data_IF_363653812227
#
_entry.id   IF_363653812227
#
_cell.length_a   1.000
_cell.length_b   1.000
_cell.length_c   1.000
_cell.angle_alpha   90.00
_cell.angle_beta   90.00
_cell.angle_gamma   90.00
#
_symmetry.space_group_name_H-M   'P 1'
#
loop_
_entity.id
_entity.type
_entity.pdbx_description
1 polymer ?
#
# COMPACT_ATOMS: atom_id res chain seq x y z
N UNK A 1 6.09 11.41 -24.84
CA UNK A 1 6.32 12.58 -24.75
C UNK A 1 7.71 11.74 -23.72
N UNK A 2 8.90 12.41 -24.09
CA UNK A 2 9.89 11.40 -23.12
C UNK A 2 10.90 12.92 -22.14
N UNK A 3 10.93 11.97 -21.34
CA UNK A 3 12.02 13.27 -20.41
C UNK A 3 11.77 13.23 -19.08
N UNK A 4 12.75 13.69 -17.67
CA UNK A 4 12.47 13.91 -16.81
C UNK A 4 10.90 14.44 -16.39
N UNK A 5 10.40 14.32 -15.42
CA UNK A 5 8.93 14.87 -14.91
C UNK A 5 9.90 16.10 -14.06
N UNK A 6 9.41 16.88 -13.74
CA UNK A 6 9.61 17.98 -12.56
C UNK A 6 8.45 18.46 -12.34
N UNK A 7 8.73 18.96 -11.22
CA UNK A 7 7.65 20.15 -10.03
C UNK A 7 7.83 21.60 -10.61
N UNK A 8 6.83 22.40 -10.79
CA UNK A 8 6.54 23.55 -11.61
C UNK A 8 5.15 23.91 -10.78
N UNK A 9 5.01 24.57 -9.63
CA UNK A 9 3.95 25.56 -9.04
C UNK A 9 3.38 24.01 -8.35
N UNK A 10 2.22 24.39 -9.16
CA UNK A 10 1.01 22.70 -8.35
C UNK A 10 1.52 21.81 -9.39
N UNK A 11 1.64 22.38 -10.05
CA UNK A 11 2.04 20.87 -11.40
C UNK A 11 3.47 19.97 -11.42
N UNK A 12 2.92 18.85 -11.69
CA UNK A 12 4.03 17.94 -12.21
C UNK A 12 3.81 17.84 -13.51
N UNK A 13 5.03 18.10 -14.52
CA UNK A 13 5.35 19.09 -15.85
C UNK A 13 6.04 18.08 -16.68
N UNK A 14 6.13 18.20 -17.90
CA UNK A 14 7.21 17.22 -18.35
C UNK A 14 8.37 18.28 -19.00
N UNK A 15 9.39 17.91 -20.12
CA UNK A 15 10.55 18.57 -20.14
C UNK A 15 9.89 19.60 -21.14
N UNK A 16 8.73 19.72 -21.48
CA UNK A 16 8.28 21.26 -22.65
C UNK A 16 7.84 22.29 -21.68
N UNK A 17 7.41 21.40 -20.04
CA UNK A 17 6.84 21.88 -19.50
C UNK A 17 5.13 22.14 -19.59
N UNK A 18 4.61 21.55 -20.07
CA UNK A 18 3.05 20.76 -20.71
C UNK A 18 2.68 19.91 -19.20
N UNK A 19 1.62 20.41 -18.73
CA UNK A 19 1.43 19.53 -17.37
C UNK A 19 1.07 18.17 -17.43
N UNK A 20 1.63 17.43 -16.43
CA UNK A 20 1.59 15.88 -16.26
C UNK A 20 0.67 15.45 -14.98
N UNK A 21 -0.49 14.60 -15.60
CA UNK A 21 -1.47 13.89 -14.90
C UNK A 21 -1.22 12.48 -14.74
N UNK A 22 -0.36 12.11 -13.66
CA UNK A 22 -0.19 10.62 -13.43
C UNK A 22 -1.13 9.38 -12.79
N UNK A 23 -1.53 8.66 -13.58
CA UNK A 23 -2.45 7.60 -12.68
C UNK A 23 -2.17 6.03 -13.35
N UNK A 24 -2.42 5.35 -12.11
CA UNK A 24 -1.80 3.75 -12.32
C UNK A 24 -2.31 3.30 -11.10
N UNK A 25 -1.42 2.45 -10.98
CA UNK A 25 -1.76 1.35 -9.95
C UNK A 25 -0.42 0.61 -9.42
N UNK A 26 -0.42 0.30 -8.29
CA UNK A 26 0.69 0.33 -7.44
C UNK A 26 0.99 -1.48 -7.45
N UNK A 27 2.48 -1.89 -7.67
CA UNK A 27 2.56 -3.41 -7.63
C UNK A 27 3.04 -3.99 -6.52
N UNK A 28 2.20 -3.55 -5.42
CA UNK A 28 2.35 -4.36 -3.98
C UNK A 28 1.91 -5.85 -4.14
N UNK A 29 2.85 -6.48 -3.53
CA UNK A 29 2.41 -8.55 -3.87
C UNK A 29 3.85 -9.03 -4.16
N UNK A 30 4.52 -8.08 -5.53
CA UNK A 30 5.48 -8.39 -5.94
C UNK A 30 6.66 -8.41 -5.57
N UNK A 31 7.51 -7.15 -5.06
CA UNK A 31 9.18 -6.96 -4.38
C UNK A 31 8.91 -6.99 -2.82
N UNK A 32 7.71 -6.18 -2.35
CA UNK A 32 7.29 -6.42 -0.98
C UNK A 32 6.09 -6.85 -1.08
N UNK A 33 5.89 -7.94 0.20
CA UNK A 33 4.51 -8.86 0.27
C UNK A 33 3.94 -8.19 1.21
N UNK A 34 2.67 -8.01 1.08
CA UNK A 34 1.94 -7.67 2.29
C UNK A 34 0.50 -9.69 2.49
N UNK A 35 0.54 -9.35 3.70
CA UNK A 35 -0.56 -10.12 4.16
C UNK A 35 -1.89 -10.85 3.52
N UNK A 36 -2.93 -9.78 3.51
CA UNK A 36 -3.65 -9.38 2.60
C UNK A 36 -3.67 -9.63 1.27
N UNK A 37 -2.40 -9.75 0.23
CA UNK A 37 -2.24 -9.87 -1.59
C UNK A 37 -1.95 -10.82 -1.66
N UNK A 38 -1.24 -11.89 -0.87
CA UNK A 38 -1.03 -13.32 -1.25
C UNK A 38 -1.97 -14.58 -0.34
N UNK A 39 -2.44 -14.10 1.55
CA UNK A 39 -3.28 -14.58 2.00
C UNK A 39 -1.94 -15.35 3.57
N UNK A 40 -0.61 -15.22 3.52
CA UNK A 40 -0.28 -15.27 4.66
C UNK A 40 -0.35 -14.40 6.05
N UNK A 41 -0.56 -14.79 7.24
CA UNK A 41 -0.68 -13.99 8.08
C UNK A 41 0.47 -13.00 9.03
N UNK A 42 0.10 -11.69 9.54
CA UNK A 42 1.53 -11.12 9.57
C UNK A 42 1.99 -10.44 8.96
N UNK A 43 3.71 -10.95 9.28
CA UNK A 43 4.56 -10.05 7.97
C UNK A 43 5.52 -10.88 7.54
N UNK A 44 5.99 -10.10 6.39
CA UNK A 44 7.02 -11.07 5.10
C UNK A 44 8.78 -11.80 6.04
N UNK A 45 9.00 -11.02 5.92
CA UNK A 45 10.32 -11.73 7.01
C UNK A 45 10.31 -12.79 7.92
N UNK A 46 8.87 -12.85 8.77
CA UNK A 46 9.09 -14.01 9.47
C UNK A 46 8.02 -14.98 8.71
N UNK A 47 7.24 -14.48 7.52
CA UNK A 47 6.67 -15.43 6.68
C UNK A 47 7.31 -15.99 6.03
N UNK A 48 8.52 -15.96 5.39
CA UNK A 48 9.55 -16.59 4.36
C UNK A 48 10.32 -17.30 5.08
N UNK A 49 11.10 -16.83 6.55
CA UNK A 49 12.02 -17.76 7.25
C UNK A 49 10.95 -19.27 7.92
N UNK A 50 9.65 -18.71 7.66
CA UNK A 50 8.86 -19.96 8.46
C UNK A 50 8.60 -20.67 6.94
N UNK A 51 8.20 -20.47 5.90
CA UNK A 51 8.24 -21.63 4.60
C UNK A 51 9.78 -22.02 4.66
N UNK A 52 11.01 -21.21 4.73
CA UNK A 52 12.35 -22.01 4.32
C UNK A 52 12.56 -22.49 5.66
N UNK A 53 12.12 -22.83 7.24
CA UNK A 53 12.16 -24.19 7.59
C UNK A 53 11.91 -25.32 7.27
N UNK A 54 10.09 -25.25 6.57
CA UNK A 54 9.67 -26.12 6.45
C UNK A 54 9.87 -27.41 5.24
N UNK A 55 9.87 -25.82 3.87
CA UNK A 55 10.51 -27.06 2.51
C UNK A 55 12.09 -27.00 1.72
N UNK A 56 12.68 -26.31 3.03
CA UNK A 56 13.94 -26.57 2.54
C UNK A 56 14.53 -25.28 1.11
N UNK A 57 15.55 -25.28 1.35
CA UNK A 57 16.57 -23.79 0.51
C UNK A 57 16.22 -23.95 -1.21
N UNK A 58 16.41 -25.28 -1.34
CA UNK A 58 15.93 -25.30 -2.69
C UNK A 58 14.85 -25.37 -3.36
N UNK A 59 13.75 -25.66 -2.65
CA UNK A 59 12.21 -25.28 -2.78
C UNK A 59 11.93 -23.62 -2.64
N UNK A 60 12.36 -23.01 -1.76
CA UNK A 60 12.40 -21.78 -1.07
C UNK A 60 12.64 -21.01 -2.41
N UNK A 61 13.89 -20.82 -2.82
CA UNK A 61 14.81 -20.43 -3.73
C UNK A 61 13.79 -20.50 -5.09
N UNK A 62 13.43 -21.77 -5.41
CA UNK A 62 12.75 -21.95 -6.84
C UNK A 62 11.44 -20.82 -6.96
N UNK A 63 10.64 -21.47 -5.73
CA UNK A 63 9.17 -20.96 -5.65
C UNK A 63 9.18 -19.36 -5.75
N UNK A 64 10.22 -18.63 -5.03
CA UNK A 64 10.66 -17.34 -4.67
C UNK A 64 10.98 -17.15 -6.24
N UNK A 65 11.90 -17.17 -6.50
CA UNK A 65 12.34 -16.68 -7.93
C UNK A 65 11.20 -17.15 -8.67
N UNK A 66 10.51 -18.26 -9.05
CA UNK A 66 9.22 -17.78 -9.75
C UNK A 66 7.82 -17.18 -9.25
N UNK A 67 7.80 -17.14 -7.96
CA UNK A 67 6.81 -16.00 -7.33
C UNK A 67 6.86 -14.82 -8.40
N UNK A 68 8.10 -14.19 -8.14
CA UNK A 68 8.74 -13.18 -8.63
C UNK A 68 8.45 -12.71 -10.53
N UNK A 69 9.04 -14.05 -10.48
CA UNK A 69 8.83 -14.65 -12.34
C UNK A 69 7.58 -14.22 -12.82
N UNK A 70 6.30 -14.64 -11.59
CA UNK A 70 5.15 -15.12 -12.76
C UNK A 70 4.12 -13.82 -12.30
N UNK A 71 4.78 -13.21 -10.83
CA UNK A 71 3.84 -11.80 -10.37
C UNK A 71 3.77 -10.86 -11.84
N UNK A 72 4.86 -10.90 -12.21
CA UNK A 72 5.38 -9.74 -13.35
C UNK A 72 5.85 -10.75 -14.37
N UNK A 73 4.88 -11.28 -15.36
CA UNK A 73 5.27 -12.02 -16.22
C UNK A 73 6.11 -11.54 -17.78
N UNK A 74 6.50 -12.05 -18.98
CA UNK A 74 6.71 -11.35 -20.21
C UNK A 74 5.51 -10.73 -21.06
N UNK A 75 4.44 -11.52 -20.53
CA UNK A 75 3.14 -10.97 -20.82
C UNK A 75 2.57 -9.63 -20.07
N UNK A 76 3.22 -9.37 -18.90
CA UNK A 76 3.17 -8.23 -18.29
C UNK A 76 4.55 -6.87 -18.61
N UNK A 77 5.84 -7.76 -18.87
CA UNK A 77 7.03 -7.55 -19.69
C UNK A 77 8.42 -7.83 -19.22
N UNK A 78 9.34 -7.49 -19.45
CA UNK A 78 10.60 -7.94 -19.62
C UNK A 78 11.71 -6.83 -19.02
N UNK A 79 13.05 -7.06 -18.73
CA UNK A 79 14.01 -8.89 -18.38
C UNK A 79 15.32 -7.76 -17.54
N UNK A 80 16.26 -8.86 -17.14
CA UNK A 80 16.28 -9.90 -16.45
C UNK A 80 17.90 -9.70 -15.26
N UNK A 81 17.94 -10.23 -14.35
CA UNK A 81 17.46 -11.03 -13.56
C UNK A 81 16.92 -10.98 -12.41
N UNK A 82 18.01 -10.54 -11.10
CA UNK A 82 17.79 -11.02 -9.90
C UNK A 82 17.68 -9.39 -8.71
N UNK A 83 18.29 -8.55 -9.08
CA UNK A 83 18.41 -7.28 -7.92
C UNK A 83 17.84 -6.09 -8.56
N UNK A 84 18.42 -5.40 -8.79
CA UNK A 84 18.11 -3.95 -9.65
C UNK A 84 17.17 -4.69 -11.08
N UNK A 85 18.05 -5.15 -11.53
CA UNK A 85 17.18 -6.14 -12.78
C UNK A 85 16.01 -7.01 -12.85
N UNK A 86 15.52 -6.96 -11.13
CA UNK A 86 13.85 -7.00 -11.46
C UNK A 86 12.93 -5.95 -11.13
N UNK A 87 13.89 -4.56 -10.96
CA UNK A 87 12.99 -3.39 -10.72
C UNK A 87 13.63 -3.02 -12.31
N UNK A 88 14.52 -3.30 -12.79
CA UNK A 88 14.33 -2.80 -14.45
C UNK A 88 13.63 -3.60 -15.11
N UNK A 89 13.49 -5.15 -15.16
CA UNK A 89 12.50 -5.96 -15.76
C UNK A 89 10.58 -4.84 -15.75
N UNK A 90 10.80 -4.59 -14.33
CA UNK A 90 9.26 -3.66 -14.23
C UNK A 90 9.83 -2.12 -14.86
N UNK A 91 10.36 -1.46 -14.78
CA UNK A 91 10.88 -0.24 -15.00
C UNK A 91 11.11 -0.09 -17.02
N UNK A 92 11.39 -1.21 -17.63
CA UNK A 92 11.58 -1.33 -19.08
C UNK A 92 10.22 -1.48 -19.87
N UNK A 93 9.54 -2.72 -18.66
CA UNK A 93 8.46 -2.95 -19.29
C UNK A 93 7.16 -1.49 -19.26
N UNK A 94 7.42 -1.02 -18.12
CA UNK A 94 6.70 0.40 -18.20
C UNK A 94 7.09 1.15 -19.75
N UNK A 95 8.51 1.28 -19.30
CA UNK A 95 8.73 2.15 -20.34
C UNK A 95 8.70 1.60 -21.95
N UNK A 96 8.48 0.49 -22.20
CA UNK A 96 8.24 0.21 -23.41
C UNK A 96 6.61 0.12 -23.96
N UNK A 97 5.59 0.59 -22.98
CA UNK A 97 4.48 0.59 -23.28
C UNK A 97 3.86 2.44 -23.08
N UNK A 98 5.17 3.23 -22.48
CA UNK A 98 4.86 4.67 -22.35
C UNK A 98 4.75 5.26 -21.10
N UNK A 99 4.05 4.25 -19.90
CA UNK A 99 4.15 4.09 -18.39
C UNK A 99 5.58 5.07 -17.47
N UNK A 100 5.64 5.67 -17.14
CA UNK A 100 6.39 5.96 -15.93
C UNK A 100 6.23 5.02 -14.47
N UNK A 101 7.38 4.97 -13.84
CA UNK A 101 7.85 4.13 -12.70
C UNK A 101 8.16 5.43 -11.47
N UNK A 102 7.21 5.01 -10.65
CA UNK A 102 7.74 5.46 -9.21
C UNK A 102 8.33 4.02 -8.68
N UNK A 103 9.85 4.77 -7.89
CA UNK A 103 10.29 3.59 -6.77
C UNK A 103 9.81 4.05 -5.75
N UNK A 104 9.31 2.85 -4.77
CA UNK A 104 8.70 3.17 -3.62
C UNK A 104 10.17 1.98 -2.49
N UNK A 105 10.14 2.57 -1.60
CA UNK A 105 11.22 1.58 -0.14
C UNK A 105 9.74 1.66 0.40
N UNK A 106 9.00 0.29 0.26
CA UNK A 106 7.67 -0.16 1.14
C UNK A 106 8.21 -0.59 2.59
N UNK A 107 9.03 -0.96 3.19
CA UNK A 107 9.53 -1.32 4.10
C UNK A 107 11.06 -1.23 4.71
N UNK A 108 11.68 -1.20 5.90
CA UNK A 108 12.76 -0.54 6.27
C UNK A 108 13.27 -1.20 7.55
N UNK A 109 14.45 -1.48 8.18
CA UNK A 109 15.09 -2.05 8.88
C UNK A 109 14.80 -1.60 10.40
N UNK A 110 13.97 -2.43 11.16
CA UNK A 110 12.85 -1.66 12.60
C UNK A 110 11.81 -0.77 12.68
N UNK A 111 10.83 -0.81 11.20
CA UNK A 111 10.09 -0.96 10.49
C UNK A 111 9.52 1.17 10.83
N UNK A 112 9.55 1.84 9.86
CA UNK A 112 8.77 2.99 9.58
C UNK A 112 7.58 3.06 10.78
N UNK A 113 6.70 2.17 10.96
CA UNK A 113 5.39 2.70 11.57
C UNK A 113 4.77 1.42 12.22
N UNK A 114 4.01 1.35 12.96
CA UNK A 114 3.43 0.62 14.09
C UNK A 114 2.83 -0.65 13.66
N UNK A 115 2.83 -0.90 12.23
CA UNK A 115 2.22 -1.82 11.61
C UNK A 115 3.02 -3.11 10.87
N UNK A 116 2.46 -4.08 10.58
CA UNK A 116 2.36 -5.23 9.99
C UNK A 116 3.25 -4.74 8.45
N UNK A 117 2.90 -4.29 7.75
CA UNK A 117 3.09 -3.95 6.31
C UNK A 117 4.87 -3.06 6.14
N UNK A 118 5.32 -2.53 7.66
CA UNK A 118 6.56 -2.20 7.73
C UNK A 118 7.86 -2.82 8.38
N UNK A 119 7.22 -4.13 7.87
CA UNK A 119 7.89 -5.22 8.19
C UNK A 119 8.46 -5.88 9.56
N UNK A 120 7.58 -5.43 10.66
CA UNK A 120 8.47 -5.46 11.77
C UNK A 120 7.07 -6.55 12.71
N UNK A 121 8.00 -7.32 13.40
CA UNK A 121 7.33 -8.29 14.47
C UNK A 121 6.63 -7.16 15.73
N UNK A 122 6.87 -6.16 15.74
CA UNK A 122 6.11 -5.42 17.13
C UNK A 122 5.79 -4.12 16.64
N UNK A 123 4.80 -3.82 17.36
CA UNK A 123 3.87 -2.62 17.42
C UNK A 123 4.97 -0.91 17.87
N UNK A 124 6.17 -1.33 17.83
CA UNK A 124 6.84 -0.63 17.42
C UNK A 124 7.75 -0.20 16.37
N UNK A 125 8.10 0.90 15.48
CA UNK A 125 8.81 1.96 14.90
C UNK A 125 10.13 2.63 15.43
N UNK A 126 11.25 1.33 15.26
CA UNK A 126 12.46 1.24 15.42
C UNK A 126 13.42 2.00 15.27
N UNK A 127 12.90 1.88 13.64
CA UNK A 127 14.07 2.86 12.61
C UNK A 127 13.66 4.48 12.89
N UNK A 128 12.79 5.12 13.80
CA UNK A 128 13.54 6.34 14.34
C UNK A 128 13.71 6.62 15.47
N UNK A 129 14.57 5.93 16.56
CA UNK A 129 15.34 5.78 17.26
C UNK A 129 16.83 5.31 17.17
N UNK A 130 17.02 4.09 16.23
CA UNK A 130 18.37 3.80 16.17
C UNK A 130 18.77 3.93 14.81
N UNK A 131 19.70 5.06 14.86
CA UNK A 131 20.33 5.84 13.57
C UNK A 131 21.06 5.19 12.06
N UNK A 132 21.48 3.73 12.92
CA UNK A 132 21.69 2.94 11.33
C UNK A 132 20.86 2.59 11.07
N UNK A 133 19.52 2.47 11.86
CA UNK A 133 18.41 1.56 10.17
C UNK A 133 18.47 3.24 9.26
N UNK A 134 18.36 4.32 9.54
CA UNK A 134 18.49 5.61 8.67
C UNK A 134 19.69 5.09 7.68
N UNK A 135 20.70 5.09 8.55
CA UNK A 135 22.11 5.55 7.97
C UNK A 135 21.89 4.59 6.37
N UNK A 136 21.47 3.08 7.13
CA UNK A 136 21.56 1.58 6.34
C UNK A 136 20.22 2.49 5.58
N UNK A 137 19.56 2.61 5.00
CA UNK A 137 18.61 3.25 4.25
C UNK A 137 19.10 4.66 3.45
N UNK A 138 19.73 5.83 4.29
CA UNK A 138 20.72 6.93 3.24
C UNK A 138 21.06 6.41 2.28
N UNK A 139 22.27 5.17 2.89
CA UNK A 139 22.77 4.90 1.73
C UNK A 139 22.23 3.84 0.96
N UNK A 140 21.44 2.85 0.95
CA UNK A 140 20.55 2.08 -0.15
C UNK A 140 20.06 3.35 -1.40
N UNK A 141 19.82 4.25 -0.68
CA UNK A 141 18.92 5.29 -1.71
C UNK A 141 20.27 5.86 -2.39
N UNK A 142 21.05 6.49 -2.00
CA UNK A 142 22.22 6.69 -2.70
C UNK A 142 22.81 6.17 -3.73
N UNK A 143 22.84 4.74 -3.70
CA UNK A 143 22.51 3.26 -4.94
C UNK A 143 21.88 3.58 -5.31
N UNK A 144 20.37 3.03 -5.54
CA UNK A 144 19.22 3.45 -6.67
C UNK A 144 19.30 5.13 -7.10
N UNK A 145 19.67 6.01 -6.30
CA UNK A 145 19.71 7.03 -7.02
C UNK A 145 21.23 7.22 -8.31
N UNK A 146 22.10 6.45 -7.90
CA UNK A 146 23.40 6.42 -8.51
C UNK A 146 23.03 5.38 -9.92
N UNK A 147 21.98 4.43 -9.80
CA UNK A 147 21.66 3.57 -11.03
C UNK A 147 20.39 4.25 -11.72
N UNK A 148 19.76 5.07 -11.21
CA UNK A 148 18.15 5.02 -12.08
C UNK A 148 18.44 6.82 -12.23
N UNK A 149 19.61 7.52 -12.25
CA UNK A 149 20.06 9.31 -12.61
C UNK A 149 19.80 9.24 -13.91
N UNK A 150 20.04 8.47 -14.60
CA UNK A 150 19.86 8.86 -16.07
C UNK A 150 18.96 8.16 -17.14
N UNK A 151 17.80 7.22 -15.86
CA UNK A 151 16.56 6.77 -16.71
C UNK A 151 15.54 7.62 -16.73
N UNK A 152 15.26 7.94 -18.07
CA UNK A 152 13.86 9.04 -17.85
C UNK A 152 12.59 8.67 -17.70
N UNK A 153 12.49 6.65 -17.91
CA UNK A 153 11.13 6.42 -17.47
C UNK A 153 10.76 6.19 -15.98
N UNK A 154 11.46 6.38 -15.09
CA UNK A 154 11.84 6.79 -13.81
C UNK A 154 10.97 8.58 -13.42
N UNK A 155 9.63 8.28 -13.04
CA UNK A 155 9.34 9.72 -13.02
C UNK A 155 9.98 10.11 -11.76
N UNK A 156 10.43 9.05 -10.55
CA UNK A 156 10.89 9.28 -9.51
C UNK A 156 11.24 8.85 -8.48
N UNK A 157 11.34 9.15 -6.98
CA UNK A 157 11.66 8.15 -5.81
C UNK A 157 10.83 8.34 -4.93
N UNK A 158 9.81 7.48 -4.27
CA UNK A 158 9.25 7.65 -2.71
C UNK A 158 10.43 7.08 -1.75
N UNK A 159 11.03 8.03 -0.96
CA UNK A 159 11.85 7.61 -0.14
C UNK A 159 11.92 6.65 1.32
N UNK A 160 9.96 6.74 1.55
CA UNK A 160 9.61 5.86 2.74
C UNK A 160 8.44 6.03 2.60
N UNK A 161 7.47 4.73 2.69
CA UNK A 161 6.20 4.55 2.32
C UNK A 161 5.17 4.77 3.63
N UNK A 162 4.12 5.44 4.10
CA UNK A 162 3.81 6.02 5.32
C UNK A 162 4.31 5.83 6.63
N UNK A 163 5.00 6.76 6.93
CA UNK A 163 5.74 6.67 8.17
C UNK A 163 4.98 7.10 8.97
N UNK A 164 4.80 6.61 10.55
CA UNK A 164 4.48 7.15 11.46
C UNK A 164 5.58 7.35 12.87
N UNK A 165 5.47 8.69 13.20
CA UNK A 165 6.68 9.08 14.25
C UNK A 165 5.53 9.82 15.00
N UNK A 166 5.79 9.37 16.48
CA UNK A 166 5.04 10.42 17.49
C UNK A 166 5.95 11.91 17.75
N UNK A 167 7.36 11.74 18.02
CA UNK A 167 7.83 12.91 17.25
C UNK A 167 8.18 13.06 15.75
N UNK A 168 7.22 13.63 15.38
CA UNK A 168 7.29 13.93 13.96
C UNK A 168 8.08 14.74 13.31
N UNK A 169 9.14 15.44 14.35
CA UNK A 169 10.14 16.08 13.29
C UNK A 169 11.45 15.13 13.04
N UNK A 170 11.56 14.14 13.60
CA UNK A 170 12.04 12.94 13.26
C UNK A 170 12.12 12.21 11.63
N UNK A 171 10.86 12.67 11.06
CA UNK A 171 10.59 12.74 9.61
C UNK A 171 11.32 13.63 8.82
N UNK A 172 10.74 15.02 9.44
CA UNK A 172 11.61 16.09 8.64
C UNK A 172 12.89 15.72 8.61
N UNK A 173 13.67 15.52 10.09
CA UNK A 173 14.94 15.35 9.90
C UNK A 173 15.75 14.20 9.05
N UNK A 174 14.70 13.54 8.86
CA UNK A 174 15.58 12.15 7.59
C UNK A 174 15.29 12.91 6.80
N UNK A 175 14.07 13.00 6.25
CA UNK A 175 14.02 13.58 4.75
C UNK A 175 15.27 14.99 4.56
N UNK A 176 15.29 16.14 5.58
CA UNK A 176 16.53 16.57 5.24
C UNK A 176 17.67 16.11 5.15
N UNK A 177 18.07 14.52 5.16
CA UNK A 177 18.94 14.09 5.10
C UNK A 177 19.47 13.28 3.83
N UNK A 178 18.02 12.26 3.75
CA UNK A 178 18.06 11.90 2.37
C UNK A 178 17.71 12.52 1.39
N UNK A 179 16.83 13.45 1.83
CA UNK A 179 17.15 14.65 0.28
C UNK A 179 18.78 14.85 -0.53
N UNK A 180 19.32 15.76 0.54
CA UNK A 180 20.94 15.50 0.09
C UNK A 180 21.58 14.57 -0.41
N UNK A 181 21.41 13.45 0.30
CA UNK A 181 22.06 12.14 -0.19
C UNK A 181 21.97 11.88 -1.55
N UNK A 182 20.33 11.57 -1.86
CA UNK A 182 19.78 11.41 -3.29
C UNK A 182 20.57 12.36 -4.28
N UNK A 183 20.22 13.88 -4.08
CA UNK A 183 20.70 15.26 -4.67
C UNK A 183 21.68 15.23 -5.09
N UNK A 184 22.81 14.64 -3.98
CA UNK A 184 24.53 14.90 -4.15
C UNK A 184 24.69 13.76 -5.55
N UNK A 185 24.25 12.68 -5.57
CA UNK A 185 24.18 11.91 -7.01
C UNK A 185 22.99 12.29 -8.19
N UNK A 186 21.93 12.38 -7.57
CA UNK A 186 20.32 12.87 -8.90
C UNK A 186 20.08 13.95 -8.49
N UNK A 187 19.93 15.58 -9.06
CA UNK A 187 19.51 16.84 -9.41
C UNK A 187 18.39 16.10 -10.39
N UNK A 188 18.02 15.19 -10.58
CA UNK A 188 16.81 15.57 -11.32
C UNK A 188 15.41 14.93 -11.37
N UNK A 189 15.56 13.00 -10.59
CA UNK A 189 14.30 13.01 -10.63
C UNK A 189 13.62 13.66 -9.61
N UNK A 190 12.10 13.08 -9.57
CA UNK A 190 11.15 14.17 -8.80
C UNK A 190 11.44 13.18 -7.32
N UNK A 191 11.18 13.77 -5.87
CA UNK A 191 11.08 12.89 -4.70
C UNK A 191 9.77 13.21 -4.52
N UNK A 192 8.52 12.33 -4.07
CA UNK A 192 7.67 11.89 -3.47
C UNK A 192 7.57 11.12 -1.93
N UNK A 193 7.25 12.31 -1.34
CA UNK A 193 7.73 12.68 -0.06
C UNK A 193 6.03 12.40 0.77
N UNK A 194 5.88 11.27 1.49
CA UNK A 194 5.24 10.29 2.92
C UNK A 194 4.86 11.67 3.81
N UNK A 195 3.53 12.15 4.02
CA UNK A 195 2.98 12.60 5.38
C UNK A 195 3.63 11.94 6.19
N UNK A 196 3.75 12.15 7.67
CA UNK A 196 3.53 11.57 9.18
C UNK A 196 2.09 11.07 9.43
N UNK A 197 2.14 9.15 10.19
CA UNK A 197 1.43 9.30 10.64
C UNK A 197 0.18 8.15 9.19
N UNK A 198 0.80 7.79 8.99
CA UNK A 198 0.42 7.04 7.12
C UNK A 198 0.07 7.90 6.11
N UNK A 199 0.62 8.78 5.78
CA UNK A 199 0.62 9.56 4.75
C UNK A 199 -0.73 10.48 4.65
N UNK A 200 -0.76 10.67 6.02
CA UNK A 200 -2.23 11.67 6.49
C UNK A 200 -1.95 13.14 7.56
N UNK A 201 -0.48 13.28 7.48
CA UNK A 201 -0.32 14.47 8.48
C UNK A 201 0.87 14.90 7.68
N UNK A 202 1.17 16.33 7.23
CA UNK A 202 2.02 17.38 7.30
C UNK A 202 2.41 18.59 8.17
N UNK A 203 1.82 18.59 9.08
CA UNK A 203 1.54 19.80 10.46
C UNK A 203 2.73 20.37 10.60
N UNK A 204 4.37 19.17 10.71
CA UNK A 204 4.97 19.72 11.43
C UNK A 204 6.36 20.09 9.83
N UNK A 205 5.92 19.80 8.72
CA UNK A 205 6.86 19.97 7.66
C UNK A 205 7.24 21.65 7.06
N UNK A 206 8.71 21.64 7.07
CA UNK A 206 9.32 23.21 6.75
C UNK A 206 8.28 24.00 6.12
N UNK A 207 8.10 25.78 6.46
CA UNK A 207 7.57 26.20 5.20
C UNK A 207 8.07 26.44 4.06
N UNK A 208 9.40 26.12 3.82
CA UNK A 208 9.93 26.26 2.49
C UNK A 208 10.22 24.67 2.17
N UNK A 209 9.60 24.00 1.49
CA UNK A 209 9.12 23.10 0.64
C UNK A 209 10.45 22.38 -0.14
N UNK A 210 10.56 20.80 0.14
CA UNK A 210 12.00 20.21 -0.04
C UNK A 210 11.93 20.31 -2.18
N UNK A 211 13.10 20.77 -2.92
CA UNK A 211 13.05 20.74 -4.43
C UNK A 211 12.82 19.55 -4.94
N UNK A 212 12.18 20.29 -6.25
CA UNK A 212 11.27 19.05 -7.09
C UNK A 212 11.02 17.79 -6.78
N UNK A 213 10.10 18.94 -5.46
CA UNK A 213 9.43 17.31 -4.52
C UNK A 213 8.11 17.57 -4.63
N UNK A 214 7.37 16.28 -4.48
CA UNK A 214 5.52 16.21 -4.49
C UNK A 214 5.65 15.56 -3.36
N UNK A 215 4.61 15.70 -2.64
CA UNK A 215 3.74 15.75 -1.31
C UNK A 215 2.77 14.61 -1.30
N UNK A 216 3.27 13.33 -0.63
CA UNK A 216 2.29 12.07 -1.07
C UNK A 216 1.33 11.85 -0.27
N UNK A 217 -0.28 12.01 0.07
CA UNK A 217 -0.67 11.70 0.56
C UNK A 217 -1.58 10.16 0.70
N UNK A 218 -2.11 9.47 1.67
CA UNK A 218 -2.92 8.07 1.10
C UNK A 218 -3.83 8.43 1.57
N UNK A 219 -5.15 7.76 0.83
CA UNK A 219 -6.13 8.25 0.87
C UNK A 219 -7.35 7.26 0.75
N UNK A 220 -7.00 6.45 1.41
CA UNK A 220 -8.16 5.51 2.10
C UNK A 220 -9.46 5.71 2.71
N UNK A 221 -11.07 5.72 2.35
CA UNK A 221 -11.79 5.82 3.01
C UNK A 221 -12.63 4.91 3.91
N UNK A 222 -13.24 5.28 4.67
CA UNK A 222 -13.74 4.78 5.82
C UNK A 222 -14.71 4.00 5.12
N UNK A 223 -15.78 4.25 3.89
CA UNK A 223 -16.39 3.35 3.30
C UNK A 223 -16.05 2.87 2.21
N UNK A 224 -14.73 2.43 2.28
CA UNK A 224 -14.26 1.29 1.35
C UNK A 224 -14.18 -0.19 2.06
N UNK A 225 -14.15 0.42 3.80
CA UNK A 225 -14.09 -0.85 4.20
C UNK A 225 -15.33 -1.56 4.63
N UNK A 226 -15.03 -3.06 5.25
CA UNK A 226 -16.19 -3.84 5.69
C UNK A 226 -16.30 -3.39 7.05
N UNK A 227 -15.42 -2.70 7.67
CA UNK A 227 -15.71 -2.16 9.29
C UNK A 227 -15.13 -1.06 9.90
N UNK A 228 -15.05 0.12 8.88
CA UNK A 228 -13.97 0.80 8.85
C UNK A 228 -12.67 0.93 8.73
N UNK A 229 -12.00 1.43 8.81
CA UNK A 229 -10.82 1.36 9.09
C UNK A 229 -9.71 1.05 10.64
N UNK A 230 -8.72 0.31 10.25
CA UNK A 230 -7.97 0.01 11.51
C UNK A 230 -7.89 0.78 12.16
N UNK A 231 -8.81 0.43 13.71
CA UNK A 231 -8.83 1.10 14.51
C UNK A 231 -9.96 2.26 15.18
N UNK A 232 -10.91 2.22 14.09
CA UNK A 232 -11.84 3.24 13.75
C UNK A 232 -12.74 2.76 14.08
N UNK A 233 -13.44 1.93 14.30
CA UNK A 233 -14.92 0.85 14.39
C UNK A 233 -15.67 0.97 13.56
N UNK A 234 -16.84 0.14 13.31
CA UNK A 234 -18.01 0.48 12.56
C UNK A 234 -18.48 1.22 11.78
N UNK A 235 -18.74 1.74 10.65
CA UNK A 235 -19.11 2.83 10.23
C UNK A 235 -20.70 2.69 9.26
N UNK A 236 -21.17 3.49 9.18
CA UNK A 236 -22.51 3.69 8.27
C UNK A 236 -22.78 3.02 6.72
N UNK A 237 -23.31 2.01 5.96
CA UNK A 237 -23.54 2.14 4.88
C UNK A 237 -23.22 3.04 3.63
N UNK A 238 -22.32 3.33 2.92
CA UNK A 238 -22.19 4.02 2.32
C UNK A 238 -23.24 3.88 0.87
N UNK A 239 -24.30 5.04 1.08
CA UNK A 239 -25.35 5.69 0.72
C UNK A 239 -24.96 6.58 -0.85
N UNK A 240 -24.04 7.17 -1.10
CA UNK A 240 -24.05 7.95 -1.87
C UNK A 240 -24.85 9.69 -1.54
N UNK A 241 -24.77 9.92 -0.17
CA UNK A 241 -25.61 10.94 0.53
C UNK A 241 -25.04 12.43 0.17
N UNK A 242 -25.30 13.48 0.25
CA UNK A 242 -24.46 14.48 0.21
C UNK A 242 -23.42 15.09 1.20
N UNK A 243 -24.13 14.74 2.45
CA UNK A 243 -23.17 14.35 4.01
C UNK A 243 -21.95 13.63 4.11
N UNK A 244 -22.12 12.28 3.39
CA UNK A 244 -21.27 11.13 3.17
C UNK A 244 -19.78 11.96 1.80
N UNK A 245 -20.58 12.25 0.75
CA UNK A 245 -19.85 12.72 -0.23
C UNK A 245 -19.01 14.21 0.24
N UNK A 246 -19.83 14.85 1.32
CA UNK A 246 -18.76 16.19 2.41
C UNK A 246 -17.70 15.70 3.03
N UNK A 247 -18.19 14.44 3.66
CA UNK A 247 -16.70 14.03 4.51
C UNK A 247 -15.52 13.24 3.60
N UNK A 248 -16.01 12.50 2.10
CA UNK A 248 -14.90 12.34 1.38
C UNK A 248 -14.23 13.76 0.54
N UNK A 249 -14.93 14.47 0.66
CA UNK A 249 -14.45 15.90 0.29
C UNK A 249 -13.36 16.38 1.33
N UNK A 250 -14.11 16.83 2.73
CA UNK A 250 -13.39 16.87 4.10
C UNK A 250 -12.01 16.08 4.39
N UNK A 251 -12.18 14.75 4.20
CA UNK A 251 -11.21 14.14 4.55
C UNK A 251 -9.99 14.61 3.26
N UNK A 252 -9.77 14.56 2.60
CA UNK A 252 -8.93 15.07 1.10
C UNK A 252 -8.42 16.06 1.34
N UNK A 253 -9.29 17.22 1.73
CA UNK A 253 -8.83 18.61 2.34
C UNK A 253 -8.04 19.24 3.48
N UNK A 254 -8.10 18.10 4.46
CA UNK A 254 -7.33 18.06 5.44
C UNK A 254 -6.00 17.30 4.88
N UNK A 255 -5.88 16.65 4.33
CA UNK A 255 -4.10 15.84 4.09
C UNK A 255 -3.79 16.65 3.24
N UNK A 256 -4.46 17.28 2.26
CA UNK A 256 -3.39 18.43 0.95
C UNK A 256 -3.49 19.92 1.79
N UNK A 257 -4.18 19.78 3.06
CA UNK A 257 -4.01 21.19 3.25
C UNK A 257 -2.45 21.78 3.45
N UNK A 258 -1.37 21.46 4.16
CA UNK A 258 -0.13 21.79 3.52
C UNK A 258 0.64 22.37 2.00
N UNK A 259 -0.10 21.30 1.12
CA UNK A 259 0.14 21.49 -0.23
C UNK A 259 -0.55 22.90 -1.05
N UNK A 260 -1.80 23.54 -0.64
CA UNK A 260 -2.57 24.09 -0.60
C UNK A 260 -1.50 25.78 0.05
N UNK A 261 -1.12 25.53 1.21
CA UNK A 261 -0.90 26.33 1.64
C UNK A 261 0.36 27.41 0.49
N UNK A 262 1.39 25.90 0.62
CA UNK A 262 2.82 25.89 -0.31
C UNK A 262 2.81 26.27 -1.80
N UNK A 263 1.93 25.59 -2.24
CA UNK A 263 1.78 26.28 -4.05
C UNK A 263 2.32 25.15 -4.94
N UNK A 264 2.05 23.66 -4.21
CA UNK A 264 3.18 22.70 -4.65
C UNK A 264 2.09 20.97 -4.78
N UNK A 265 2.37 20.69 -5.77
CA UNK A 265 1.79 19.04 -6.14
C UNK A 265 1.39 18.32 -4.85
N UNK A 266 0.28 17.61 -5.16
CA UNK A 266 0.34 16.50 -4.44
C UNK A 266 0.20 14.90 -5.51
N UNK A 267 0.35 14.12 -4.82
CA UNK A 267 0.15 12.49 -5.12
C UNK A 267 -0.35 11.83 -4.40
N UNK A 268 -1.42 11.21 -4.67
CA UNK A 268 -2.21 10.01 -3.94
C UNK A 268 -2.02 8.67 -3.96
N UNK A 269 -0.62 8.52 -3.34
CA UNK A 269 -0.23 7.11 -3.49
C UNK A 269 -0.73 6.42 -3.44
N UNK A 270 -1.44 5.65 -2.56
CA UNK A 270 -2.26 4.49 -2.07
C UNK A 270 -3.48 5.30 -1.96
N UNK A 271 -5.04 4.83 -2.56
CA UNK A 271 -6.16 4.38 -2.17
C UNK A 271 -6.89 3.55 -2.89
N UNK A 272 -8.46 2.99 -2.14
CA UNK A 272 -8.89 2.02 -2.81
C UNK A 272 -9.89 1.32 -2.14
N UNK A 273 -10.85 1.03 -2.26
CA UNK A 273 -12.17 0.15 -1.57
C UNK A 273 -11.34 -1.52 -1.58
N UNK A 274 -11.79 -1.90 -0.65
CA UNK A 274 -11.99 -3.49 -0.15
C UNK A 274 -13.14 -4.04 -0.74
N UNK A 275 -12.94 -4.93 -1.98
CA UNK A 275 -14.08 -6.15 -2.43
C UNK A 275 -14.49 -6.79 -1.94
N UNK A 276 -15.48 -7.47 -1.67
CA UNK A 276 -16.46 -8.95 -1.29
C UNK A 276 -16.15 -9.68 -2.51
N UNK A 277 -15.77 -11.32 -1.69
CA UNK A 277 -16.20 -12.00 -2.89
C UNK A 277 -16.91 -13.50 -2.42
N UNK A 278 -17.84 -14.14 -3.32
CA UNK A 278 -18.36 -15.65 -2.99
C UNK A 278 -17.67 -17.04 -1.93
N UNK A 279 -16.43 -16.73 -2.18
CA UNK A 279 -15.52 -17.32 -1.77
C UNK A 279 -15.00 -17.32 -0.35
N UNK A 280 -15.13 -16.11 -0.18
CA UNK A 280 -14.63 -15.57 1.31
C UNK A 280 -16.05 -15.79 2.07
N UNK A 281 -16.79 -16.66 1.47
CA UNK A 281 -18.12 -16.06 2.45
C UNK A 281 -19.01 -14.88 2.85
N UNK A 282 -18.36 -13.77 1.34
CA UNK A 282 -18.91 -12.66 1.66
C UNK A 282 -20.58 -12.42 1.60
N UNK A 283 -20.85 -11.87 2.21
CA UNK A 283 -22.93 -11.68 2.30
C UNK A 283 -23.22 -10.66 1.52
N UNK A 284 -23.75 -10.94 0.60
CA UNK A 284 -24.57 -10.54 -1.07
C UNK A 284 -22.89 -9.51 -1.46
N UNK A 285 -21.64 -10.29 -2.11
CA UNK A 285 -21.06 -9.68 -2.93
C UNK A 285 -21.23 -8.89 -3.84
N UNK A 286 -22.12 -8.85 -4.58
CA UNK A 286 -22.67 -7.48 -5.74
C UNK A 286 -23.43 -6.76 -5.27
N UNK A 287 -24.10 -6.50 -4.19
CA UNK A 287 -25.07 -5.53 -3.74
C UNK A 287 -23.39 -4.72 -2.98
N UNK A 288 -22.61 -5.14 -2.51
CA UNK A 288 -21.35 -4.91 -1.78
C UNK A 288 -20.23 -4.07 -2.56
N UNK A 289 -19.79 -4.44 -3.44
CA UNK A 289 -19.57 -4.18 -4.65
C UNK A 289 -19.65 -3.36 -5.39
N UNK A 290 -21.17 -3.25 -5.85
CA UNK A 290 -21.73 -1.98 -6.35
C UNK A 290 -21.48 -0.56 -5.73
N UNK A 291 -21.70 -0.44 -4.18
CA UNK A 291 -21.50 0.48 -3.40
C UNK A 291 -19.92 0.75 -3.37
N UNK A 292 -18.91 -0.23 -3.21
CA UNK A 292 -17.71 0.24 -3.33
C UNK A 292 -17.18 0.90 -4.33
N UNK A 293 -17.68 0.07 -5.60
CA UNK A 293 -17.11 1.19 -6.98
C UNK A 293 -17.96 2.46 -7.20
N UNK A 294 -19.42 2.68 -6.29
CA UNK A 294 -19.79 4.47 -5.91
C UNK A 294 -18.84 5.01 -5.16
N UNK A 295 -18.75 4.56 -4.02
CA UNK A 295 -17.54 5.17 -3.20
C UNK A 295 -16.45 5.38 -4.08
N UNK A 296 -15.85 4.63 -4.84
CA UNK A 296 -14.24 5.45 -5.53
C UNK A 296 -14.63 5.97 -6.55
N UNK A 297 -16.10 5.83 -7.23
CA UNK A 297 -16.56 6.82 -7.94
C UNK A 297 -16.46 8.78 -7.63
N UNK A 298 -17.13 8.58 -6.29
CA UNK A 298 -17.25 9.91 -5.25
C UNK A 298 -15.90 10.00 -5.08
N UNK A 299 -15.14 9.54 -4.80
CA UNK A 299 -13.58 9.47 -4.37
C UNK A 299 -13.01 10.46 -5.77
N UNK A 300 -12.95 10.07 -7.11
CA UNK A 300 -12.31 10.33 -8.05
C UNK A 300 -13.13 11.68 -8.25
N UNK A 301 -14.31 11.59 -8.31
CA UNK A 301 -14.94 13.16 -8.34
C UNK A 301 -14.30 13.87 -7.20
N UNK A 302 -13.99 14.37 -6.41
CA UNK A 302 -13.22 14.67 -5.23
C UNK A 302 -11.94 14.97 -6.09
N UNK A 303 -10.69 13.79 -6.29
CA UNK A 303 -9.41 13.86 -6.73
C UNK A 303 -9.99 14.63 -8.70
N UNK A 304 -11.00 14.42 -9.35
CA UNK A 304 -10.80 14.91 -10.76
C UNK A 304 -10.90 17.12 -10.68
N UNK A 305 -10.88 17.24 -9.62
CA UNK A 305 -10.93 18.87 -9.25
C UNK A 305 -10.38 19.04 -7.69
N UNK A 306 -9.37 17.95 -7.11
CA UNK A 306 -8.79 18.37 -6.36
C UNK A 306 -7.82 19.31 -6.10
N UNK A 307 -6.98 19.56 -7.10
CA UNK A 307 -5.40 20.03 -7.27
C UNK A 307 -5.39 21.74 -6.41
N UNK A 308 -4.28 21.35 -5.80
CA UNK A 308 -3.85 22.53 -4.97
C UNK A 308 -4.26 24.38 -5.08
N UNK A 309 -3.67 24.38 -6.59
CA UNK A 309 -4.15 25.87 -7.15
C UNK A 309 -5.50 26.24 -7.37
N UNK A 310 -6.60 25.23 -7.10
CA UNK A 310 -8.12 25.83 -6.92
C UNK A 310 -8.54 26.30 -8.80
N UNK A 311 -7.81 25.79 -9.53
CA UNK A 311 -8.02 25.96 -10.91
C UNK A 311 -8.87 24.80 -11.81
N UNK A 312 -9.52 23.91 -11.06
CA UNK A 312 -10.27 23.07 -10.88
C UNK A 312 -9.80 22.35 -11.67
N UNK A 313 -8.60 21.34 -12.07
CA UNK A 313 -7.78 20.09 -12.38
C UNK A 313 -8.05 19.24 -11.78
N UNK A 314 -7.29 18.18 -12.01
CA UNK A 314 -7.49 16.41 -11.29
C UNK A 314 -5.20 16.60 -11.17
N UNK A 315 -5.78 15.86 -10.08
CA UNK A 315 -4.80 15.24 -9.36
C UNK A 315 -3.77 13.96 -9.86
N UNK A 316 -3.20 13.78 -9.71
CA UNK A 316 -1.60 12.46 -9.65
C UNK A 316 -2.27 11.52 -8.91
N UNK A 317 -2.35 10.46 -9.13
CA UNK A 317 -2.39 8.72 -8.23
C UNK A 317 -2.11 7.56 -8.57
N UNK A 318 -1.86 6.71 -7.66
CA UNK A 318 -1.95 5.42 -7.56
C UNK A 318 -2.95 4.50 -7.09
N UNK A 319 -3.68 3.92 -7.27
CA UNK A 319 -4.42 3.06 -7.22
C UNK A 319 -4.04 1.38 -6.37
N UNK A 320 -4.15 1.27 -5.27
CA UNK A 320 -3.76 -0.24 -4.53
C UNK A 320 -5.08 -1.01 -4.94
N UNK A 321 -4.52 -2.42 -5.64
CA UNK A 321 -3.79 -2.76 -6.73
C UNK A 321 -3.31 -3.09 -7.75
N UNK A 322 -2.58 -3.68 -8.19
CA UNK A 322 -2.69 -4.31 -9.78
C UNK A 322 -2.58 -6.07 -9.46
N UNK A 323 -2.40 -6.44 -8.69
CA UNK A 323 -2.51 -8.02 -8.63
C UNK A 323 -2.43 -8.74 -7.47
N UNK A 324 -3.21 -9.46 -6.87
CA UNK A 324 -3.89 -9.71 -5.57
C UNK A 324 -5.07 -11.03 -5.51
N UNK A 325 -4.93 -11.78 -4.23
CA UNK A 325 -6.05 -12.76 -3.82
C UNK A 325 -7.58 -12.15 -4.07
N UNK A 326 -8.12 -11.26 -4.81
CA UNK A 326 -9.22 -10.74 -5.13
C UNK A 326 -9.98 -9.90 -3.77
N UNK A 327 -9.03 -9.12 -3.29
CA UNK A 327 -9.18 -8.19 -2.31
C UNK A 327 -9.47 -6.63 -2.48
N UNK A 328 -8.12 -6.07 -3.10
CA UNK A 328 -8.13 -5.16 -3.83
C UNK A 328 -7.92 -4.99 -5.09
N UNK A 329 -6.98 -5.85 -5.55
CA UNK A 329 -6.63 -5.84 -6.79
C UNK A 329 -7.65 -5.96 -8.12
N UNK A 330 -7.13 -4.61 -9.38
CA UNK A 330 -7.45 -4.99 -10.71
C UNK A 330 -7.46 -6.10 -11.37
N UNK A 331 -6.56 -6.64 -11.44
CA UNK A 331 -6.77 -8.35 -11.46
C UNK A 331 -6.56 -8.90 -10.27
N UNK A 332 -6.88 -10.17 -10.17
CA UNK A 332 -6.90 -11.05 -8.96
C UNK A 332 -6.52 -12.50 -9.78
N UNK A 333 -6.08 -13.36 -8.63
CA UNK A 333 -5.50 -14.74 -8.97
C UNK A 333 -6.99 -15.32 -9.02
N UNK A 334 -7.62 -16.39 -9.94
CA UNK A 334 -8.76 -16.64 -10.31
C UNK A 334 -9.05 -17.86 -8.81
N UNK A 335 -10.26 -18.19 -8.66
CA UNK A 335 -11.01 -19.04 -7.67
C UNK A 335 -10.68 -20.33 -7.95
N UNK A 336 -10.22 -20.93 -9.37
CA UNK A 336 -10.03 -22.00 -9.76
C UNK A 336 -8.86 -22.19 -9.94
N UNK A 337 -8.04 -21.42 -8.85
CA UNK A 337 -6.54 -21.70 -9.65
C UNK A 337 -5.83 -22.35 -8.47
N UNK A 338 -4.84 -23.12 -8.41
CA UNK A 338 -4.04 -23.79 -7.54
C UNK A 338 -3.95 -23.07 -6.22
N UNK A 339 -3.75 -21.92 -6.54
CA UNK A 339 -3.60 -20.76 -5.32
C UNK A 339 -5.05 -21.17 -4.25
N UNK A 340 -5.90 -21.22 -4.58
CA UNK A 340 -7.48 -21.56 -4.00
C UNK A 340 -7.60 -22.29 -4.07
N UNK A 341 -7.04 -23.73 -4.80
CA UNK A 341 -7.00 -25.81 -4.24
C UNK A 341 -6.28 -25.57 -2.99
N UNK A 342 -5.24 -24.57 -3.13
CA UNK A 342 -4.16 -25.54 -1.83
C UNK A 342 -4.94 -24.49 -0.70
N UNK A 343 -4.46 -22.44 -0.53
CA UNK A 343 -5.26 -21.92 0.48
C UNK A 343 -6.43 -21.46 0.53
N UNK A 344 -7.22 -21.82 -0.88
CA UNK A 344 -8.62 -21.54 -0.16
C UNK A 344 -9.29 -21.67 1.42
N UNK A 345 -8.50 -23.28 2.10
CA UNK A 345 -9.46 -23.26 3.75
C UNK A 345 -8.70 -22.60 4.37
N UNK A 346 -7.59 -22.37 4.23
CA UNK A 346 -6.72 -21.42 5.10
C UNK A 346 -7.60 -19.58 4.86
N UNK A 347 -7.27 -19.23 3.80
CA UNK A 347 -8.48 -18.02 3.59
C UNK A 347 -9.64 -18.20 4.64
N UNK A 348 -10.34 -18.49 4.48
CA UNK A 348 -11.50 -19.06 5.16
C UNK A 348 -11.24 -19.04 6.12
N UNK A 349 -10.34 -19.36 6.94
CA UNK A 349 -9.95 -19.79 8.54
C UNK A 349 -9.35 -18.45 8.91
N UNK A 350 -8.37 -18.26 8.00
CA UNK A 350 -7.49 -16.44 8.25
C UNK A 350 -8.70 -15.68 8.47
N UNK A 351 -9.75 -15.17 7.66
CA UNK A 351 -11.15 -14.27 8.15
C UNK A 351 -11.99 -14.79 9.19
N UNK A 352 -12.13 -15.83 9.02
CA UNK A 352 -12.82 -16.31 10.59
C UNK A 352 -12.11 -15.98 11.90
N UNK A 353 -11.16 -16.04 11.95
CA UNK A 353 -10.33 -15.94 13.24
C UNK A 353 -9.82 -14.37 13.32
N UNK A 354 -10.15 -13.53 11.88
CA UNK A 354 -9.64 -12.17 12.07
C UNK A 354 -8.20 -11.98 12.19
N UNK A 355 -7.29 -12.85 11.81
CA UNK A 355 -5.86 -12.10 11.73
C UNK A 355 -4.97 -11.13 10.83
N UNK A 356 -6.00 -10.58 9.72
CA UNK A 356 -5.32 -9.13 9.19
C UNK A 356 -6.03 -8.65 10.17
N UNK A 357 -5.58 -7.04 10.11
CA UNK A 357 -6.77 -5.68 9.92
C UNK A 357 -7.38 -5.61 8.72
N UNK A 358 -6.61 -5.50 7.48
CA UNK A 358 -7.22 -4.99 6.07
C UNK A 358 -7.77 -6.05 5.62
N UNK A 359 -9.25 -5.38 5.21
CA UNK A 359 -10.72 -6.40 5.03
C UNK A 359 -10.77 -7.18 6.10
N UNK A 360 -10.99 -6.72 7.42
CA UNK A 360 -11.39 -7.31 8.43
C UNK A 360 -12.70 -7.60 8.89
N UNK A 361 -12.79 -8.82 8.72
CA UNK A 361 -14.55 -9.06 8.74
C UNK A 361 -14.39 -10.56 9.56
N UNK A 362 -14.11 -10.39 11.26
CA UNK A 362 -13.20 -11.58 11.78
C UNK A 362 -15.11 -11.94 12.48
N UNK A 363 -15.31 -13.41 12.47
CA UNK A 363 -16.46 -13.92 13.56
C UNK A 363 -16.65 -13.45 14.59
N UNK A 364 -17.80 -12.98 14.59
CA UNK A 364 -19.18 -12.61 15.54
C UNK A 364 -18.39 -13.43 16.72
N UNK A 365 -18.61 -14.75 17.07
CA UNK A 365 -17.85 -14.74 18.23
C UNK A 365 -16.72 -14.73 18.63
N UNK A 366 -15.59 -15.26 17.74
CA UNK A 366 -14.47 -14.36 17.92
C UNK A 366 -13.79 -13.59 18.35
N UNK A 367 -14.67 -12.35 17.64
CA UNK A 367 -14.78 -11.14 18.13
C UNK A 367 -15.19 -10.88 19.48
N UNK A 368 -16.29 -11.19 20.28
CA UNK A 368 -16.63 -11.20 21.69
C UNK A 368 -15.44 -11.69 22.56
N UNK A 369 -14.07 -11.99 22.51
CA UNK A 369 -12.93 -11.66 22.87
C UNK A 369 -12.15 -11.00 23.06
N UNK A 370 -11.85 -10.04 22.00
CA UNK A 370 -11.11 -9.03 21.92
C UNK A 370 -12.22 -7.48 22.26
N UNK A 371 -13.42 -7.96 22.08
CA UNK A 371 -14.40 -6.31 22.71
C UNK A 371 -14.36 -6.87 23.84
N UNK A 372 -14.23 -7.82 24.73
CA UNK A 372 -14.24 -7.83 26.28
C UNK A 372 -12.92 -7.63 26.70
N UNK A 373 -12.11 -7.77 26.26
CA UNK A 373 -10.78 -6.80 26.22
C UNK A 373 -10.19 -5.93 26.63
N UNK A 374 -10.74 -5.10 25.15
CA UNK A 374 -10.91 -3.87 24.92
C UNK A 374 -11.62 -3.20 25.98
N UNK A 375 -13.26 -3.69 26.16
CA UNK A 375 -13.68 -3.12 27.26
C UNK A 375 -13.54 -3.41 29.20
N UNK A 376 -12.16 -4.36 29.01
CA UNK A 376 -11.63 -4.44 30.65
C UNK A 376 -10.58 -3.28 30.85
N UNK A 377 -9.91 -2.96 29.58
CA UNK A 377 -8.80 -1.79 29.75
C UNK A 377 -9.85 -0.43 29.54
N UNK A 378 -10.67 -0.31 28.96
CA UNK A 378 -11.38 0.86 28.80
C UNK A 378 -12.42 1.05 30.30
N UNK A 379 -12.88 0.22 30.97
CA UNK A 379 -12.95 0.26 32.54
C UNK A 379 -12.06 0.67 33.50
N UNK A 380 -10.94 -0.04 33.41
CA UNK A 380 -9.69 0.56 34.18
C UNK A 380 -9.27 1.46 33.96
N UNK A 381 -9.14 2.40 32.88
CA UNK A 381 -8.12 3.20 32.50
C UNK A 381 -9.56 4.40 32.20
N UNK A 382 -8.93 5.60 32.92
CA UNK A 382 -9.67 7.03 32.31
C UNK A 382 -10.20 7.60 30.82
N UNK A 383 -11.20 7.41 30.94
CA UNK A 383 -12.00 7.77 29.45
C UNK A 383 -10.71 9.14 28.39
N UNK A 384 -10.11 10.07 28.86
CA UNK A 384 -8.94 11.03 28.61
C UNK A 384 -8.01 10.44 27.86
N UNK A 385 -7.34 9.12 28.86
CA UNK A 385 -6.30 8.40 28.03
C UNK A 385 -6.92 7.46 27.14
N UNK A 386 -7.76 6.83 26.46
CA UNK A 386 -7.89 6.14 25.77
C UNK A 386 -7.59 5.77 24.37
N UNK A 387 -7.41 7.22 24.17
CA UNK A 387 -6.00 7.72 22.77
C UNK A 387 -4.82 8.52 23.26
N UNK A 388 -4.61 7.90 23.99
CA UNK A 388 -3.44 8.71 24.29
C UNK A 388 -1.60 8.16 24.17
N UNK A 389 -2.02 7.08 23.15
CA UNK A 389 -0.90 6.35 22.35
C UNK A 389 -0.77 6.54 21.26
N UNK A 390 0.15 7.13 20.43
CA UNK A 390 0.23 7.61 19.17
C UNK A 390 0.55 6.41 18.30
N UNK A 391 -0.46 6.36 17.08
CA UNK A 391 -1.34 7.33 16.44
C UNK A 391 -2.83 7.37 17.12
N UNK A 392 -3.17 8.86 17.29
CA UNK A 392 -4.12 9.36 18.02
C UNK A 392 -5.84 8.46 17.14
N UNK A 393 -5.60 7.99 15.68
CA UNK A 393 -6.67 7.66 15.21
C UNK A 393 -7.10 6.32 15.97
N UNK A 394 -6.07 5.86 16.50
CA UNK A 394 -5.92 4.31 17.03
C UNK A 394 -6.54 4.43 18.10
N UNK A 395 -7.35 4.03 19.41
CA UNK A 395 -7.87 4.12 20.40
C UNK A 395 -7.38 2.17 20.91
N UNK A 396 -7.74 2.07 22.36
CA UNK A 396 -7.55 0.90 23.01
C UNK A 396 -8.01 -0.69 22.06
N UNK A 397 -9.46 -0.19 21.65
CA UNK A 397 -9.79 -1.70 20.77
C UNK A 397 -8.75 -1.86 19.52
N UNK A 398 -8.04 -0.75 18.68
CA UNK A 398 -7.46 -0.86 17.59
C UNK A 398 -6.04 -1.55 18.06
N UNK A 399 -5.40 -0.84 19.11
CA UNK A 399 -4.21 -1.67 20.16
C UNK A 399 -4.41 -2.91 20.19
N UNK A 400 -5.46 -3.28 20.80
CA UNK A 400 -5.90 -4.82 21.18
C UNK A 400 -5.89 -5.96 20.18
N UNK A 401 -6.14 -5.28 18.58
CA UNK A 401 -6.78 -6.08 17.69
C UNK A 401 -5.07 -6.28 17.38
N UNK A 402 -4.28 -4.97 17.05
CA UNK A 402 -2.84 -4.80 16.48
C UNK A 402 -2.17 -5.94 17.14
N UNK A 403 -1.67 -5.79 18.51
CA UNK A 403 -0.82 -6.72 19.41
C UNK A 403 -0.93 -8.40 19.35
N UNK A 404 -2.75 -8.46 19.96
CA UNK A 404 -2.80 -9.60 20.02
C UNK A 404 -3.54 -10.63 18.70
N UNK A 405 -3.55 -9.98 17.36
CA UNK A 405 -4.26 -10.74 16.45
C UNK A 405 -3.04 -10.84 15.28
N UNK A 406 -3.07 -9.61 14.78
CA UNK A 406 -2.30 -9.10 13.46
C UNK A 406 -0.82 -9.26 13.88
N UNK A 407 -0.54 -9.29 14.80
CA UNK A 407 0.83 -9.67 15.40
C UNK A 407 0.60 -10.94 16.03
N UNK A 408 0.71 -11.25 17.54
CA UNK A 408 1.11 -12.72 18.35
C UNK A 408 0.50 -13.31 17.39
N UNK A 409 -0.92 -13.84 17.49
CA UNK A 409 -1.41 -14.66 16.81
C UNK A 409 -1.18 -14.79 15.41
N UNK A 410 -0.73 -13.98 14.58
CA UNK A 410 -0.52 -14.73 13.31
C UNK A 410 0.19 -15.30 13.11
N UNK A 411 1.79 -15.06 13.91
CA UNK A 411 2.96 -15.29 14.61
C UNK A 411 2.51 -16.67 14.45
N UNK A 412 2.03 -17.25 15.27
CA UNK A 412 1.85 -18.72 15.57
C UNK A 412 1.05 -19.23 13.85
N UNK A 413 0.07 -18.68 13.65
CA UNK A 413 -0.82 -18.88 12.74
C UNK A 413 0.11 -19.02 11.22
N UNK A 414 1.46 -18.56 11.15
CA UNK A 414 2.24 -18.44 9.63
C UNK A 414 2.55 -19.94 9.84
N UNK A 415 3.27 -20.71 10.86
CA UNK A 415 3.06 -21.80 10.86
C UNK A 415 2.42 -23.02 10.42
N UNK A 416 0.80 -23.01 10.68
CA UNK A 416 0.14 -23.53 9.77
C UNK A 416 0.20 -22.99 8.45
N UNK A 417 0.20 -22.07 7.75
CA UNK A 417 0.09 -21.36 6.29
C UNK A 417 1.01 -22.21 5.78
N UNK A 418 2.62 -22.01 6.10
CA UNK A 418 3.72 -22.58 5.99
C UNK A 418 3.42 -24.35 5.35
N UNK A 419 3.10 -24.91 6.15
CA UNK A 419 2.47 -26.18 6.26
C UNK A 419 1.90 -26.60 5.02
N UNK A 420 1.08 -25.78 4.37
CA UNK A 420 0.38 -25.82 3.23
C UNK A 420 1.54 -25.63 1.71
N UNK A 421 2.33 -26.25 2.24
CA UNK A 421 3.43 -26.18 1.38
C UNK A 421 4.30 -27.05 1.17
N UNK A 422 4.19 -28.20 2.13
CA UNK A 422 4.79 -29.51 3.02
C UNK A 422 4.22 -30.31 2.11
N UNK A 423 5.49 -31.13 1.22
CA UNK A 423 4.88 -31.88 0.67
C UNK A 423 4.92 -31.86 -1.07
N UNK A 424 4.64 -30.47 -1.77
CA UNK A 424 4.98 -29.81 -2.89
C UNK A 424 6.09 -30.59 -3.67
N UNK A 425 6.46 -30.87 -4.86
CA UNK A 425 7.56 -31.15 -5.53
C UNK A 425 7.15 -29.66 -6.64
N UNK A 426 8.49 -29.77 -7.07
CA UNK A 426 8.78 -28.35 -8.01
C UNK A 426 7.92 -28.03 -9.10
N UNK A 427 7.01 -28.88 -9.69
CA UNK A 427 6.09 -28.50 -10.84
C UNK A 427 4.55 -28.60 -9.94
N UNK A 428 4.47 -28.54 -8.72
CA UNK A 428 3.35 -28.06 -8.11
C UNK A 428 3.71 -26.49 -7.37
N UNK A 429 4.93 -25.91 -7.01
CA UNK A 429 5.68 -24.87 -6.93
C UNK A 429 5.12 -24.16 -7.87
N UNK A 430 5.82 -24.52 -9.20
CA UNK A 430 5.16 -23.38 -10.58
C UNK A 430 4.53 -23.41 -10.83
N UNK A 431 3.13 -24.31 -10.53
CA UNK A 431 2.14 -24.33 -10.83
C UNK A 431 1.06 -23.44 -9.84
N UNK A 432 1.31 -23.45 -8.50
CA UNK A 432 1.37 -22.59 -7.44
C UNK A 432 1.97 -20.92 -7.91
N UNK A 433 2.83 -21.02 -8.18
CA UNK A 433 3.02 -19.13 -8.48
C UNK A 433 2.69 -18.78 -9.58
N UNK A 434 2.32 -19.85 -11.00
CA UNK A 434 1.83 -19.26 -12.14
C UNK A 434 0.36 -19.15 -11.97
N UNK A 435 0.05 -19.03 -11.11
CA UNK A 435 -1.86 -18.75 -10.42
C UNK A 435 -1.59 -16.77 -10.70
N UNK A 436 -0.63 -16.40 -10.84
CA UNK A 436 -0.47 -15.16 -10.70
C UNK A 436 -0.37 -14.71 -12.28
N UNK A 437 0.04 -15.30 -13.05
CA UNK A 437 0.44 -15.05 -14.53
C UNK A 437 -0.98 -14.47 -14.74
N UNK A 438 -0.65 -13.04 -15.88
CA UNK A 438 -1.86 -12.22 -16.02
C UNK A 438 -3.26 -13.24 -17.11
N UNK A 439 -2.58 -14.45 -17.69
CA UNK A 439 -4.20 -15.09 -17.96
C UNK A 439 -4.26 -16.20 -17.51
N UNK A 440 -3.75 -16.59 -15.78
CA UNK A 440 -4.31 -17.11 -15.01
C UNK A 440 -5.48 -16.11 -14.14
N UNK A 441 -5.29 -14.88 -14.24
CA UNK A 441 -5.88 -14.00 -13.22
C UNK A 441 -7.39 -13.13 -13.86
N UNK A 442 -8.37 -13.42 -13.06
CA UNK A 442 -9.63 -13.19 -13.07
C UNK A 442 -9.75 -11.41 -13.23
N UNK A 443 -10.45 -10.67 -14.03
CA UNK A 443 -10.54 -9.11 -13.88
C UNK A 443 -11.95 -8.13 -13.32
N UNK A 444 -11.06 -7.40 -12.62
CA UNK A 444 -12.36 -5.92 -11.93
C UNK A 444 -12.78 -5.60 -13.11
N UNK A 445 -13.28 -6.24 -14.43
CA UNK A 445 -14.02 -5.20 -15.52
C UNK A 445 -14.75 -3.86 -14.68
N UNK A 446 -15.61 -3.67 -13.89
CA UNK A 446 -16.38 -2.74 -13.45
C UNK A 446 -14.89 -1.39 -12.69
N UNK A 447 -14.03 -1.86 -12.35
CA UNK A 447 -13.19 -1.00 -11.93
C UNK A 447 -12.09 -0.52 -12.93
N UNK A 448 -11.95 -1.40 -13.95
CA UNK A 448 -11.34 -0.70 -15.07
C UNK A 448 -11.88 0.73 -15.85
N UNK A 449 -13.27 0.30 -16.04
CA UNK A 449 -14.23 0.74 -16.34
C UNK A 449 -14.08 2.34 -15.66
N UNK A 450 -14.22 2.32 -14.38
CA UNK A 450 -14.38 3.51 -13.85
C UNK A 450 -13.09 4.69 -13.62
N UNK A 451 -11.57 3.68 -13.45
CA UNK A 451 -10.64 4.19 -13.56
C UNK A 451 -9.96 4.62 -15.52
N UNK A 452 -10.83 3.83 -15.94
CA UNK A 452 -10.71 4.40 -17.89
C UNK A 452 -11.29 5.82 -17.46
N UNK A 453 -12.83 5.90 -17.31
CA UNK A 453 -13.37 7.28 -17.42
C UNK A 453 -13.01 8.07 -16.77
N UNK A 454 -12.04 8.13 -15.70
CA UNK A 454 -11.97 9.31 -15.24
C UNK A 454 -10.27 9.60 -15.81
N UNK A 455 -9.77 8.33 -16.54
CA UNK A 455 -8.25 9.09 -17.11
C UNK A 455 -8.49 9.46 -18.76
N UNK A 456 -9.57 9.21 -19.51
CA UNK A 456 -10.12 9.72 -20.46
C UNK A 456 -10.93 11.38 -20.14
N UNK A 457 -11.34 11.57 -18.88
CA UNK A 457 -12.01 13.02 -18.32
C UNK A 457 -10.70 13.64 -18.05
N UNK A 458 -9.82 13.19 -17.49
CA UNK A 458 -8.84 13.79 -16.86
C UNK A 458 -7.51 14.65 -17.66
N UNK A 459 -7.73 14.21 -18.81
CA UNK A 459 -6.57 14.58 -19.90
C UNK A 459 -7.33 15.24 -20.94
N UNK A 460 -8.71 16.28 -21.31
CA UNK A 460 -9.23 16.97 -21.64
C UNK A 460 -8.63 18.56 -20.95
#
# INVERSE_FOLDING_TARGET
MTGFLKVSGTKIVDQTGTPVVLTGAATGGHLNMENFITGYPGHETEHKKVILSKIGQEKFDYFFDKFYEYFWTKEDANVNAKGFERLDRLVDTCAANGIYTILDLHTVPGGQCQQWFSDSPTHFSWFWDFKVFQDAIVHLWSQIAHYYKDNQWVAGYNPLNEPASSDHSKLVRFYERIEKAIRGVDPHHVLFLDGNTYAMDFSQFPDQPFSNSVYAIHDYTLYGFPRGLIGTGFVEPYQGTEAQKAQLQKQYQRKVQYMKQHGIPVWNGEFGPVYASSFRGDVDPEATNRVRYQVLKDQLEVYKHGDPSGDGSAISWSIWLYKDIGLQGLTYVSEDSKWFEVFGKWLQKKKKLGLDAWGNDIDPEYQKLYTRLGEHIKANVPEKYHRVMYPPIMDIDGYVNRVTREMLFSQYCQHEYADLFVGMDFDELDELAASFKLENCARRWELEEVLRGYSEESTK
#
